data_IF_746671528155
#
_entry.id   IF_746671528155
#
_cell.length_a   1.000
_cell.length_b   1.000
_cell.length_c   1.000
_cell.angle_alpha   90.00
_cell.angle_beta   90.00
_cell.angle_gamma   90.00
#
_symmetry.space_group_name_H-M   'P 1'
#
loop_
_entity.id
_entity.type
_entity.pdbx_description
1 polymer ?
#
# COMPACT_ATOMS: atom_id res chain seq x y z
N UNK A 1 11.77 -10.13 -14.69
CA UNK A 1 13.20 -10.03 -16.15
C UNK A 1 12.65 -11.58 -16.68
N UNK A 2 12.06 -12.64 -16.06
CA UNK A 2 11.90 -14.32 -16.43
C UNK A 2 10.27 -14.43 -17.36
N UNK A 3 9.62 -13.31 -17.36
CA UNK A 3 8.21 -13.31 -17.66
C UNK A 3 8.07 -13.07 -19.28
N UNK A 4 7.85 -13.19 -19.88
CA UNK A 4 7.57 -12.11 -20.87
C UNK A 4 6.33 -11.06 -21.47
N UNK A 5 7.08 -10.25 -22.18
CA UNK A 5 5.96 -8.62 -22.01
C UNK A 5 4.65 -8.78 -21.97
N UNK A 6 3.62 -10.06 -22.81
CA UNK A 6 2.35 -9.91 -22.47
C UNK A 6 1.95 -10.68 -21.26
N UNK A 7 2.97 -11.77 -20.74
CA UNK A 7 2.20 -11.87 -19.77
C UNK A 7 2.64 -10.92 -18.38
N UNK A 8 3.67 -10.07 -18.52
CA UNK A 8 3.48 -9.31 -17.67
C UNK A 8 3.18 -7.55 -17.44
N UNK A 9 2.37 -7.95 -18.71
CA UNK A 9 1.14 -6.55 -19.08
C UNK A 9 -0.08 -7.16 -18.67
N UNK A 10 -0.24 -8.08 -18.42
CA UNK A 10 -1.51 -9.07 -17.83
C UNK A 10 -1.14 -8.60 -16.05
N UNK A 11 0.03 -9.31 -15.72
CA UNK A 11 -0.15 -9.11 -14.31
C UNK A 11 -0.15 -7.55 -14.15
N UNK A 12 0.53 -6.50 -14.71
CA UNK A 12 0.26 -5.50 -14.14
C UNK A 12 -1.14 -5.25 -14.20
N UNK A 13 -1.80 -5.17 -14.98
CA UNK A 13 -3.34 -4.93 -15.14
C UNK A 13 -4.50 -5.38 -14.10
N UNK A 14 -4.08 -6.83 -14.05
CA UNK A 14 -4.34 -7.63 -12.85
C UNK A 14 -4.06 -7.08 -11.54
N UNK A 15 -3.36 -6.83 -11.36
CA UNK A 15 -3.07 -5.72 -10.03
C UNK A 15 -3.63 -4.55 -9.42
N UNK A 16 -4.24 -3.79 -10.03
CA UNK A 16 -5.14 -2.84 -10.30
C UNK A 16 -6.75 -3.01 -10.34
N UNK A 17 -7.01 -4.32 -10.39
CA UNK A 17 -8.41 -5.22 -9.92
C UNK A 17 -8.59 -6.06 -8.82
N UNK A 18 -7.27 -5.54 -7.79
CA UNK A 18 -7.57 -6.30 -6.92
C UNK A 18 -8.40 -5.75 -5.58
N UNK A 19 -8.91 -6.56 -5.28
CA UNK A 19 -9.74 -6.34 -4.07
C UNK A 19 -9.27 -6.04 -2.75
N UNK A 20 -9.34 -5.17 -1.89
CA UNK A 20 -9.23 -5.24 -0.45
C UNK A 20 -9.30 -6.36 0.38
N UNK A 21 -8.51 -6.83 1.39
CA UNK A 21 -8.73 -8.34 2.11
C UNK A 21 -9.06 -7.51 3.65
N UNK A 22 -9.65 -7.90 4.68
CA UNK A 22 -9.91 -7.87 5.82
C UNK A 22 -8.45 -7.87 6.55
N UNK A 23 -7.89 -8.73 6.28
CA UNK A 23 -6.10 -8.86 6.62
C UNK A 23 -5.51 -8.75 5.34
N UNK A 24 -4.75 -7.56 4.72
CA UNK A 24 -3.86 -7.68 3.92
C UNK A 24 -2.69 -7.67 4.28
N UNK A 25 -1.50 -8.52 3.29
CA UNK A 25 -0.49 -8.74 3.97
C UNK A 25 0.77 -8.29 2.67
N UNK A 26 1.92 -8.19 3.04
CA UNK A 26 3.08 -7.84 2.17
C UNK A 26 3.61 -8.60 1.05
N UNK A 27 3.37 -8.80 -0.13
CA UNK A 27 4.22 -10.05 -0.79
C UNK A 27 5.51 -10.36 0.17
N UNK A 28 5.80 -11.91 0.10
CA UNK A 28 7.30 -12.38 0.90
C UNK A 28 8.51 -11.55 -0.09
N UNK A 29 8.31 -11.70 -1.44
CA UNK A 29 8.95 -11.20 -2.51
C UNK A 29 8.45 -9.73 -2.79
N UNK A 30 9.28 -9.05 -2.80
CA UNK A 30 8.73 -7.45 -3.58
C UNK A 30 9.87 -7.07 -4.22
N UNK A 31 9.17 -5.57 -4.64
CA UNK A 31 10.33 -5.10 -5.56
C UNK A 31 10.64 -3.59 -4.56
N UNK A 32 9.85 -3.79 -3.81
CA UNK A 32 10.63 -2.31 -3.01
C UNK A 32 9.90 -1.00 -3.34
N UNK A 33 8.84 -0.55 -4.18
CA UNK A 33 7.87 -0.34 -4.37
C UNK A 33 6.57 -0.34 -3.75
N UNK A 34 6.63 -0.98 -2.57
CA UNK A 34 5.42 -1.01 -2.46
C UNK A 34 4.96 0.42 -1.11
N UNK A 35 5.94 0.29 -0.29
CA UNK A 35 5.61 1.25 0.73
C UNK A 35 5.65 2.32 -0.25
N UNK A 36 6.13 2.99 -1.35
CA UNK A 36 6.56 4.05 -2.20
C UNK A 36 4.62 4.25 -2.50
N UNK A 37 3.92 3.32 -3.33
CA UNK A 37 2.76 3.07 -3.85
C UNK A 37 1.53 3.13 -2.47
N UNK A 38 1.43 2.43 -1.59
CA UNK A 38 1.00 2.71 -0.17
C UNK A 38 0.94 4.25 0.38
N UNK A 39 2.21 5.07 0.40
CA UNK A 39 2.18 5.94 1.10
C UNK A 39 1.80 7.15 0.01
N UNK A 40 2.10 6.98 -1.34
CA UNK A 40 1.37 8.30 -2.37
C UNK A 40 0.07 7.69 -3.25
N UNK A 41 -0.50 6.54 -3.28
CA UNK A 41 -1.60 6.05 -3.20
C UNK A 41 -2.95 6.99 -2.35
N UNK A 42 -2.64 7.61 -0.90
CA UNK A 42 -3.09 8.19 -0.46
C UNK A 42 -3.77 7.19 0.15
N UNK A 43 -3.91 5.88 0.48
CA UNK A 43 -4.67 5.28 1.05
C UNK A 43 -4.67 4.94 2.38
N UNK A 44 -2.98 5.01 2.65
CA UNK A 44 -3.08 5.42 3.79
C UNK A 44 -2.71 6.58 4.52
N UNK A 45 -3.11 6.63 6.00
CA UNK A 45 -2.96 8.06 7.28
C UNK A 45 -1.52 8.43 6.90
N UNK A 46 -1.03 9.32 6.70
CA UNK A 46 -0.10 9.95 7.36
C UNK A 46 0.19 11.30 8.25
N UNK A 47 1.54 11.44 8.87
CA UNK A 47 1.43 12.58 10.00
C UNK A 47 1.35 13.96 8.60
N UNK A 48 0.61 15.12 9.22
CA UNK A 48 0.86 16.11 8.04
C UNK A 48 1.92 17.49 8.65
N UNK A 49 2.35 16.71 9.71
CA UNK A 49 3.32 17.65 10.88
C UNK A 49 4.00 16.87 11.80
N UNK A 50 5.03 16.89 12.51
CA UNK A 50 5.71 16.18 13.77
C UNK A 50 4.76 16.68 15.02
N UNK A 51 4.75 15.31 15.87
CA UNK A 51 4.37 15.72 17.12
C UNK A 51 4.25 14.23 17.53
N UNK A 52 3.64 14.34 18.87
CA UNK A 52 3.31 12.89 19.27
C UNK A 52 2.14 12.76 19.52
N UNK A 53 1.71 10.84 19.82
CA UNK A 53 0.55 10.68 19.77
C UNK A 53 -0.40 10.97 21.07
N UNK A 54 -1.06 11.47 21.16
CA UNK A 54 -1.88 11.95 22.45
C UNK A 54 -2.76 10.97 22.39
N UNK A 55 -4.19 10.53 21.83
CA UNK A 55 -4.73 9.51 22.03
C UNK A 55 -5.33 8.84 20.39
N UNK A 56 -6.24 7.80 20.33
CA UNK A 56 -5.95 6.72 19.58
C UNK A 56 -7.21 5.89 19.72
N UNK A 57 -7.95 5.87 19.09
CA UNK A 57 -9.31 5.08 18.85
C UNK A 57 -9.52 4.74 17.54
N UNK A 58 -10.56 3.86 17.28
CA UNK A 58 -10.84 3.07 15.71
C UNK A 58 -11.12 4.54 14.66
N UNK A 59 -11.70 6.08 15.61
CA UNK A 59 -12.58 6.64 14.42
C UNK A 59 -11.59 8.08 14.55
N UNK A 60 -10.64 8.37 15.03
CA UNK A 60 -9.29 8.91 14.90
C UNK A 60 -7.99 9.03 15.77
N UNK A 61 -7.07 9.83 15.46
CA UNK A 61 -5.89 9.68 16.03
C UNK A 61 -5.86 11.24 16.32
N UNK A 62 -5.12 11.58 17.32
CA UNK A 62 -4.47 12.82 17.56
C UNK A 62 -3.31 12.94 17.83
N UNK A 63 -2.31 13.75 17.24
CA UNK A 63 -0.92 13.81 17.17
C UNK A 63 -0.35 15.47 17.42
#
# INVERSE_FOLDING_TARGET
KNDDANRALMGSNMQRQAVPLVRAEAPFVGTGMEAVVARDSGAAVSAKRSGIVDQVDATRIVI
#
